data_IF_775024102126
#
_entry.id   IF_775024102126
#
_cell.length_a   1.000
_cell.length_b   1.000
_cell.length_c   1.000
_cell.angle_alpha   90.00
_cell.angle_beta   90.00
_cell.angle_gamma   90.00
#
_symmetry.space_group_name_H-M   'P 1'
#
loop_
_entity.id
_entity.type
_entity.pdbx_description
1 polymer ?
#
# COMPACT_ATOMS: atom_id res chain seq x y z
N UNK A 1 1.30 17.74 35.12
CA UNK A 1 0.77 17.45 33.38
C UNK A 1 0.69 16.14 33.05
N UNK A 2 0.14 15.35 32.82
CA UNK A 2 -0.28 14.22 32.27
C UNK A 2 0.29 14.04 30.77
N UNK A 3 1.56 13.34 30.00
CA UNK A 3 2.12 13.67 29.00
C UNK A 3 2.18 11.94 28.09
N UNK A 4 0.78 11.16 28.53
CA UNK A 4 0.55 10.03 28.12
C UNK A 4 -0.60 9.72 27.38
N UNK A 5 -0.67 10.20 26.32
CA UNK A 5 -1.70 9.89 25.50
C UNK A 5 -1.72 9.94 24.22
N UNK A 6 -0.32 10.16 23.56
CA UNK A 6 -0.53 9.86 22.04
C UNK A 6 0.61 9.14 21.33
N UNK A 7 0.59 7.66 22.37
CA UNK A 7 1.04 6.68 21.85
C UNK A 7 0.78 5.51 21.18
N UNK A 8 -0.65 5.72 21.08
CA UNK A 8 -1.66 4.55 20.17
C UNK A 8 -0.69 4.33 18.74
N UNK A 9 -0.35 3.33 18.24
CA UNK A 9 -0.07 3.14 17.04
C UNK A 9 -1.45 2.79 16.34
N UNK A 10 -2.01 3.67 15.43
CA UNK A 10 -2.76 3.25 14.39
C UNK A 10 -2.62 2.51 13.06
N UNK A 11 -3.33 1.47 13.30
CA UNK A 11 -2.96 0.90 12.11
C UNK A 11 -3.84 1.03 10.59
N UNK A 12 -3.73 0.63 10.01
CA UNK A 12 -4.78 0.91 8.64
C UNK A 12 -5.78 -0.09 8.49
N UNK A 13 -7.14 0.63 8.34
CA UNK A 13 -8.46 -0.28 8.97
C UNK A 13 -8.35 -1.33 7.45
N UNK A 14 -9.65 -2.24 8.53
CA UNK A 14 -9.93 -3.39 7.36
C UNK A 14 -10.87 -3.33 6.46
N UNK A 15 -10.84 -3.42 4.82
CA UNK A 15 -11.64 -2.99 4.51
C UNK A 15 -12.96 -4.04 4.02
N UNK A 16 -14.13 -3.64 3.73
CA UNK A 16 -14.66 -4.66 3.69
C UNK A 16 -14.87 -5.05 2.42
N UNK A 17 -15.89 -6.06 2.28
CA UNK A 17 -15.62 -6.76 0.42
C UNK A 17 -17.21 -6.22 0.09
N UNK A 18 -17.68 -5.75 1.08
CA UNK A 18 -19.68 -5.24 0.12
C UNK A 18 -19.94 -4.21 1.09
N UNK A 19 -21.01 -3.36 0.35
CA UNK A 19 -21.52 -2.34 0.78
C UNK A 19 -22.32 -2.12 1.86
N UNK A 20 -23.28 -3.35 1.93
CA UNK A 20 -23.92 -4.09 3.27
C UNK A 20 -23.29 -3.84 4.63
N UNK A 21 -21.71 -4.17 4.72
CA UNK A 21 -20.94 -3.92 5.51
C UNK A 21 -20.54 -2.37 6.20
N UNK A 22 -20.68 -1.78 5.30
CA UNK A 22 -20.78 -0.08 5.34
C UNK A 22 -21.31 0.28 6.03
N UNK A 23 -22.28 -0.25 6.70
CA UNK A 23 -23.59 0.70 7.48
C UNK A 23 -24.16 1.34 7.26
N UNK A 24 -23.90 2.10 6.19
CA UNK A 24 -24.28 3.76 5.76
C UNK A 24 -26.49 3.61 5.94
N UNK A 25 -27.01 4.37 5.69
CA UNK A 25 -28.21 4.43 5.53
C UNK A 25 -28.69 5.09 3.99
N UNK A 26 -30.04 4.75 3.90
CA UNK A 26 -30.24 5.23 2.64
C UNK A 26 -30.13 6.50 2.02
N UNK A 27 -30.25 7.65 3.12
CA UNK A 27 -29.72 9.14 2.72
C UNK A 27 -28.60 8.93 2.27
N UNK A 28 -27.57 8.53 2.92
CA UNK A 28 -26.03 8.43 2.86
C UNK A 28 -25.82 7.86 1.10
N UNK A 29 -26.59 6.37 1.00
CA UNK A 29 -26.63 6.25 -0.68
C UNK A 29 -26.83 6.51 -1.48
N UNK A 30 -27.58 7.62 -1.23
CA UNK A 30 -28.16 8.52 -2.42
C UNK A 30 -27.10 9.42 -2.50
N UNK A 31 -26.15 9.94 -1.65
CA UNK A 31 -24.83 10.91 -2.07
C UNK A 31 -23.65 10.31 -2.47
N UNK A 32 -24.06 8.97 -2.12
CA UNK A 32 -22.61 8.10 -3.16
C UNK A 32 -22.70 8.16 -4.20
N UNK A 33 -24.29 8.46 -4.91
CA UNK A 33 -24.06 8.59 -6.45
C UNK A 33 -23.97 9.78 -7.08
N UNK A 34 -23.92 11.11 -6.19
CA UNK A 34 -23.36 11.96 -6.81
C UNK A 34 -21.80 12.18 -6.95
N UNK A 35 -21.01 11.56 -5.78
CA UNK A 35 -19.48 11.44 -5.77
C UNK A 35 -19.33 11.01 -7.18
N UNK A 36 -17.80 11.62 -7.79
CA UNK A 36 -16.78 10.40 -8.57
C UNK A 36 -16.34 9.15 -7.86
N UNK A 37 -16.22 8.13 -8.48
CA UNK A 37 -15.36 6.64 -7.59
C UNK A 37 -14.04 6.52 -8.29
N UNK A 38 -13.31 6.24 -7.64
CA UNK A 38 -11.95 5.58 -8.13
C UNK A 38 -12.23 4.43 -7.93
N UNK A 39 -11.74 3.26 -8.68
CA UNK A 39 -11.04 1.68 -8.78
C UNK A 39 -9.63 2.05 -9.02
N UNK A 40 -8.77 1.41 -8.16
CA UNK A 40 -7.13 1.15 -8.26
C UNK A 40 -7.26 -0.93 -8.08
N UNK A 41 -6.01 -0.86 -8.58
CA UNK A 41 -5.70 -2.25 -8.15
C UNK A 41 -5.58 -2.21 -6.81
N UNK A 42 -5.94 -3.43 -6.43
CA UNK A 42 -5.04 -4.05 -5.02
C UNK A 42 -4.39 -5.25 -5.11
N UNK A 43 -3.08 -3.87 -5.15
CA UNK A 43 -1.82 -4.90 -4.98
C UNK A 43 -2.00 -5.96 -4.06
N UNK A 44 -1.00 -7.03 -4.28
CA UNK A 44 -1.08 -8.11 -3.29
C UNK A 44 0.65 -7.88 -2.70
N UNK A 45 0.36 -8.05 -1.57
CA UNK A 45 1.62 -7.62 -1.22
C UNK A 45 1.47 -7.73 0.76
N UNK A 46 2.28 -7.13 1.15
CA UNK A 46 2.14 -6.50 2.71
C UNK A 46 1.97 -4.91 2.88
N UNK A 47 0.91 -4.68 3.74
CA UNK A 47 0.67 -2.99 4.17
C UNK A 47 1.40 -2.98 5.05
N UNK A 48 2.36 -1.89 4.57
CA UNK A 48 3.04 -0.48 5.13
C UNK A 48 3.12 0.96 5.11
N UNK A 49 3.42 1.51 5.88
CA UNK A 49 3.36 2.77 5.79
C UNK A 49 4.69 3.53 6.68
N UNK A 50 4.94 4.80 6.38
CA UNK A 50 6.09 5.93 6.78
C UNK A 50 4.81 6.72 7.60
N UNK A 51 5.21 6.59 8.56
CA UNK A 51 4.86 8.11 10.30
C UNK A 51 5.71 8.93 10.05
N UNK A 52 5.26 10.20 10.42
CA UNK A 52 5.85 11.66 10.89
C UNK A 52 5.25 11.73 12.18
N UNK A 53 5.65 11.96 12.77
CA UNK A 53 5.54 12.54 14.06
C UNK A 53 6.47 12.91 15.41
N UNK A 54 6.87 14.55 16.13
CA UNK A 54 7.38 14.74 17.10
C UNK A 54 9.08 14.81 16.25
N UNK A 55 8.99 15.13 15.08
CA UNK A 55 10.31 15.34 13.89
C UNK A 55 10.70 14.23 13.91
N UNK A 56 10.05 13.04 13.70
CA UNK A 56 10.48 11.61 13.74
C UNK A 56 9.83 10.87 12.94
N UNK A 57 10.63 10.18 12.14
CA UNK A 57 10.06 9.54 10.91
C UNK A 57 10.52 7.69 11.30
N UNK A 58 8.91 7.23 10.95
CA UNK A 58 8.57 6.03 12.01
C UNK A 58 7.85 4.93 10.51
N UNK A 59 8.43 3.97 10.78
CA UNK A 59 8.06 3.02 9.79
C UNK A 59 7.26 1.54 10.38
N UNK A 60 5.79 1.11 9.80
CA UNK A 60 5.14 0.28 10.31
C UNK A 60 4.19 -0.52 9.58
N UNK A 61 4.15 -1.71 9.72
CA UNK A 61 3.40 -2.96 9.32
C UNK A 61 2.45 -2.71 10.13
N UNK A 62 1.16 -3.40 9.20
CA UNK A 62 -0.07 -3.07 9.28
C UNK A 62 -0.61 -2.85 10.99
N UNK A 63 0.15 -3.64 11.84
CA UNK A 63 -0.21 -3.55 13.62
C UNK A 63 0.48 -2.60 14.42
N UNK A 64 1.71 -2.64 13.83
CA UNK A 64 2.84 -2.25 14.93
C UNK A 64 4.03 -1.72 13.86
N UNK A 65 4.47 -0.39 14.83
CA UNK A 65 6.09 0.22 14.19
C UNK A 65 7.24 -1.33 14.08
N UNK A 66 7.85 -0.69 13.01
CA UNK A 66 8.82 -1.72 13.04
C UNK A 66 10.45 -0.91 13.45
N UNK A 67 11.14 -1.78 14.13
CA UNK A 67 12.27 -1.10 14.32
C UNK A 67 13.20 -1.49 13.05
N UNK A 68 14.62 -1.04 12.93
CA UNK A 68 15.32 -1.01 11.53
C UNK A 68 16.04 -2.34 11.59
N UNK A 69 15.73 -3.05 12.29
CA UNK A 69 16.33 -4.54 12.80
C UNK A 69 15.41 -5.71 12.23
N UNK A 70 14.37 -5.43 12.27
CA UNK A 70 12.94 -6.17 11.95
C UNK A 70 13.52 -6.38 10.61
N UNK A 71 12.81 -7.87 10.78
CA UNK A 71 12.48 -8.93 9.33
C UNK A 71 11.39 -8.50 8.51
N UNK A 72 10.94 -7.64 7.80
CA UNK A 72 10.00 -7.24 7.03
C UNK A 72 10.36 -7.04 5.65
N UNK A 73 10.20 -8.61 4.98
CA UNK A 73 10.19 -8.07 3.21
C UNK A 73 11.19 -7.21 2.86
N UNK A 74 12.25 -6.49 3.34
CA UNK A 74 13.24 -5.99 2.96
C UNK A 74 12.84 -4.20 2.85
N UNK A 75 11.75 -3.96 3.50
CA UNK A 75 11.66 -2.95 3.46
C UNK A 75 12.30 -1.81 4.16
N UNK A 76 13.84 -2.12 4.53
CA UNK A 76 14.97 -1.18 4.19
C UNK A 76 14.90 -0.53 2.63
N UNK A 77 15.12 -1.37 1.73
CA UNK A 77 15.71 -0.94 0.59
C UNK A 77 14.51 -0.09 0.27
N UNK A 78 12.96 -0.09 0.18
CA UNK A 78 12.38 0.68 -0.18
C UNK A 78 12.55 2.04 1.16
N UNK A 79 12.92 1.85 2.12
CA UNK A 79 13.26 3.15 2.81
C UNK A 79 14.21 4.12 2.68
N UNK A 80 15.45 3.52 2.25
CA UNK A 80 16.87 3.87 1.85
C UNK A 80 16.51 4.52 0.74
N UNK A 81 15.43 4.15 -0.84
CA UNK A 81 14.93 5.17 -1.51
C UNK A 81 14.30 6.35 -1.52
N UNK A 82 13.21 6.02 -0.25
CA UNK A 82 12.14 7.31 -0.23
C UNK A 82 11.67 7.99 0.48
N UNK A 83 13.07 7.96 1.69
CA UNK A 83 12.88 8.71 2.83
C UNK A 83 12.98 10.00 3.20
N UNK A 84 13.97 10.69 2.14
CA UNK A 84 14.05 12.15 1.88
C UNK A 84 13.37 12.46 1.06
N UNK A 85 12.14 11.43 0.54
CA UNK A 85 10.58 12.23 -0.49
C UNK A 85 9.94 12.27 0.36
N UNK A 86 9.72 11.54 1.46
CA UNK A 86 8.42 11.32 2.60
C UNK A 86 8.77 12.25 3.24
N UNK A 87 10.09 12.62 3.89
CA UNK A 87 10.40 13.99 4.61
C UNK A 87 10.20 15.29 3.89
N UNK A 88 10.16 15.26 2.89
CA UNK A 88 9.67 17.02 2.37
C UNK A 88 8.40 16.76 2.23
N UNK A 89 7.44 15.72 2.04
CA UNK A 89 6.37 15.31 1.36
C UNK A 89 5.80 15.64 3.28
N UNK A 90 6.58 15.00 4.11
CA UNK A 90 5.34 15.35 5.63
C UNK A 90 5.64 16.38 5.96
N UNK A 91 6.89 17.33 5.84
CA UNK A 91 7.17 18.66 6.53
C UNK A 91 6.53 19.45 5.73
N UNK A 92 6.18 19.53 4.13
CA UNK A 92 4.96 20.41 3.43
C UNK A 92 3.37 20.03 4.15
N UNK A 93 3.24 18.66 4.13
CA UNK A 93 1.98 18.43 4.59
C UNK A 93 1.51 19.07 6.53
N UNK A 94 3.07 19.46 7.20
CA UNK A 94 2.76 19.62 8.45
C UNK A 94 2.64 21.76 7.95
N UNK A 95 2.91 22.20 7.16
CA UNK A 95 2.91 23.82 7.14
C UNK A 95 1.58 23.27 6.13
N UNK A 96 1.09 22.84 5.54
CA UNK A 96 -0.32 22.98 5.01
C UNK A 96 -1.36 22.81 5.79
N UNK A 97 -1.53 21.63 6.52
CA UNK A 97 -2.91 21.05 7.27
C UNK A 97 -2.47 20.92 8.57
N UNK A 98 -2.95 21.42 9.70
CA UNK A 98 -3.04 21.15 11.07
C UNK A 98 -3.08 19.44 10.95
N UNK A 99 -2.27 19.22 12.02
CA UNK A 99 -1.66 17.53 12.53
C UNK A 99 -0.84 17.26 13.46
N UNK A 100 -1.12 16.67 14.47
CA UNK A 100 0.13 15.88 15.24
C UNK A 100 0.92 14.52 14.89
N UNK A 101 0.50 13.97 13.64
CA UNK A 101 0.96 12.81 12.64
C UNK A 101 0.14 13.02 11.75
N UNK A 102 0.95 12.80 11.16
CA UNK A 102 1.24 12.90 9.32
C UNK A 102 1.64 11.02 8.51
N UNK A 103 0.65 10.26 8.20
CA UNK A 103 0.70 8.76 7.62
C UNK A 103 0.76 9.07 5.95
N UNK A 104 1.66 8.23 5.07
CA UNK A 104 1.72 7.40 4.31
C UNK A 104 1.03 6.10 4.25
N UNK A 105 -0.11 5.55 3.79
CA UNK A 105 -0.23 4.42 3.11
C UNK A 105 -0.09 3.84 2.19
N UNK A 106 0.91 2.41 2.61
CA UNK A 106 0.99 1.80 0.92
C UNK A 106 1.08 0.15 0.90
N UNK A 107 1.23 -0.13 -0.14
CA UNK A 107 1.83 -1.38 -0.05
C UNK A 107 2.87 -1.92 -0.41
N UNK A 108 3.96 -2.41 0.62
CA UNK A 108 5.32 -3.71 -0.37
C UNK A 108 4.88 -4.65 -0.69
N UNK A 109 5.42 -4.76 -2.41
CA UNK A 109 5.38 -5.70 -2.85
C UNK A 109 6.30 -6.14 -3.74
N UNK A 110 6.14 -6.91 -4.42
CA UNK A 110 7.32 -7.79 -5.96
C UNK A 110 8.38 -8.77 -5.32
N UNK A 111 9.67 -8.66 -5.17
CA UNK A 111 10.75 -9.43 -5.55
C UNK A 111 10.51 -11.12 -5.96
N UNK A 112 9.73 -10.95 -6.79
CA UNK A 112 9.84 -12.07 -8.10
C UNK A 112 9.12 -11.87 -8.97
N UNK A 113 9.53 -12.04 -10.30
CA UNK A 113 9.15 -12.41 -11.52
C UNK A 113 9.58 -13.49 -12.39
N UNK A 114 8.38 -14.04 -12.23
CA UNK A 114 8.89 -15.70 -13.28
C UNK A 114 8.99 -15.22 -15.22
N UNK A 115 9.73 -14.74 -15.31
CA UNK A 115 9.97 -14.31 -16.88
C UNK A 115 11.30 -14.81 -17.70
N UNK A 116 11.25 -15.53 -18.48
CA UNK A 116 12.83 -15.40 -19.04
C UNK A 116 13.72 -14.55 -19.26
N UNK A 117 13.33 -13.17 -19.28
CA UNK A 117 13.95 -12.35 -19.69
C UNK A 117 14.24 -11.04 -18.64
N UNK A 118 14.09 -11.55 -17.51
CA UNK A 118 13.78 -10.73 -16.15
C UNK A 118 15.04 -11.93 -15.08
N UNK A 119 15.92 -11.05 -14.84
CA UNK A 119 16.77 -11.37 -14.02
C UNK A 119 16.63 -10.81 -12.59
N UNK A 120 16.54 -12.38 -11.86
CA UNK A 120 15.89 -12.49 -10.30
C UNK A 120 17.06 -11.57 -9.69
N UNK A 121 16.63 -10.60 -8.44
CA UNK A 121 17.36 -9.47 -7.64
C UNK A 121 17.77 -11.01 -6.63
N UNK A 122 19.43 -10.60 -6.56
CA UNK A 122 19.94 -11.46 -5.46
C UNK A 122 19.94 -11.38 -3.97
N UNK A 123 19.39 -11.51 -3.19
CA UNK A 123 18.91 -12.11 -1.91
C UNK A 123 17.59 -11.39 -1.80
N UNK A 124 16.51 -11.50 -2.60
CA UNK A 124 15.55 -10.43 -2.21
C UNK A 124 14.49 -12.16 -3.01
N UNK A 125 13.29 -11.76 -1.88
CA UNK A 125 12.63 -13.14 -2.58
C UNK A 125 10.99 -12.02 -2.54
N UNK A 126 10.27 -13.54 -3.28
CA UNK A 126 8.67 -12.60 -3.63
C UNK A 126 8.13 -12.08 -1.97
N UNK A 127 7.19 -11.17 -2.19
CA UNK A 127 6.50 -10.74 -0.50
C UNK A 127 4.87 -11.68 -0.75
N UNK A 128 4.51 -11.76 -1.69
CA UNK A 128 3.54 -12.66 -2.03
C UNK A 128 3.65 -13.37 -2.86
N UNK A 129 2.87 -14.23 -3.46
CA UNK A 129 2.97 -15.16 -4.74
C UNK A 129 1.62 -15.41 -5.61
N UNK A 130 1.65 -15.45 -6.18
CA UNK A 130 0.94 -15.44 -8.04
C UNK A 130 0.46 -14.32 -8.21
N UNK A 131 0.34 -12.88 -7.73
CA UNK A 131 0.61 -11.98 -8.70
C UNK A 131 2.08 -11.27 -8.86
N UNK A 132 2.67 -11.43 -9.83
CA UNK A 132 3.89 -10.86 -9.97
C UNK A 132 4.63 -9.44 -10.51
N UNK A 133 4.79 -8.98 -9.88
CA UNK A 133 4.68 -7.39 -10.47
C UNK A 133 6.08 -6.95 -10.72
N UNK A 134 7.07 -7.25 -10.10
CA UNK A 134 8.34 -6.82 -10.49
C UNK A 134 9.86 -7.63 -9.62
N UNK A 135 10.80 -8.01 -10.43
CA UNK A 135 12.00 -8.64 -8.96
C UNK A 135 12.52 -8.28 -7.97
N UNK A 136 12.00 -6.55 -8.21
CA UNK A 136 12.69 -5.91 -7.30
C UNK A 136 11.50 -5.73 -5.91
N UNK A 137 12.03 -4.90 -4.67
CA UNK A 137 10.96 -4.98 -3.53
C UNK A 137 11.00 -3.43 -4.03
N UNK A 138 9.48 -3.20 -4.51
CA UNK A 138 8.89 -1.87 -4.30
C UNK A 138 7.61 -1.60 -3.26
N UNK A 139 7.84 -0.21 -3.39
CA UNK A 139 6.55 0.24 -2.71
C UNK A 139 5.54 0.99 -3.32
N UNK A 140 3.82 0.70 -3.72
CA UNK A 140 3.06 1.86 -3.67
C UNK A 140 2.44 2.44 -2.80
N UNK A 141 2.40 4.09 -2.50
CA UNK A 141 0.98 4.77 -1.87
C UNK A 141 -0.01 4.01 -2.16
N UNK A 142 -1.23 4.53 -1.14
CA UNK A 142 -2.58 4.48 -1.58
C UNK A 142 -3.22 5.52 -0.91
N UNK A 143 -2.82 6.10 0.47
CA UNK A 143 -3.44 6.91 0.85
C UNK A 143 -2.38 7.88 1.73
N UNK A 144 -3.11 9.05 2.01
CA UNK A 144 -2.64 9.81 3.23
C UNK A 144 -3.51 10.04 4.12
N UNK A 145 -3.08 10.22 5.85
CA UNK A 145 -4.05 10.41 6.69
C UNK A 145 -3.18 11.37 7.46
N UNK A 146 -3.90 11.98 8.19
CA UNK A 146 -3.17 12.92 9.12
C UNK A 146 -4.31 12.93 10.58
N UNK A 147 -3.55 12.74 11.65
CA UNK A 147 -4.05 12.81 12.57
C UNK A 147 -4.42 14.04 13.69
N UNK A 148 -5.23 14.91 13.97
CA UNK A 148 -5.37 15.88 14.63
C UNK A 148 -5.17 15.75 15.87
N UNK A 149 -5.01 16.63 16.88
CA UNK A 149 -5.07 16.96 18.43
C UNK A 149 -5.65 16.14 19.32
N UNK A 150 -7.00 16.20 18.70
CA UNK A 150 -7.56 14.97 19.44
C UNK A 150 -7.85 13.30 19.30
N UNK A 151 -6.70 13.03 18.75
CA UNK A 151 -6.71 12.20 18.37
C UNK A 151 -6.84 10.78 17.06
N UNK A 152 -7.93 12.15 16.52
CA UNK A 152 -8.68 11.91 15.16
C UNK A 152 -7.91 11.76 13.90
N UNK A 153 -8.11 10.31 12.91
CA UNK A 153 -7.51 9.87 12.27
C UNK A 153 -8.37 9.86 10.83
N UNK A 154 -8.03 11.10 9.90
CA UNK A 154 -8.97 11.34 9.11
C UNK A 154 -7.84 11.38 7.65
N UNK A 155 -8.64 10.75 6.83
CA UNK A 155 -8.00 10.17 5.55
C UNK A 155 -8.31 11.69 4.42
N UNK A 156 -7.08 12.07 3.58
CA UNK A 156 -7.22 12.79 2.12
C UNK A 156 -7.97 11.72 0.96
N UNK A 157 -8.69 12.41 0.40
CA UNK A 157 -9.37 11.75 -0.72
C UNK A 157 -8.17 11.74 -1.63
N UNK A 158 -8.55 10.68 -2.48
CA UNK A 158 -7.44 10.30 -3.84
C UNK A 158 -6.84 10.98 -4.63
N UNK A 159 -7.90 12.15 -5.29
CA UNK A 159 -7.18 13.19 -6.02
C UNK A 159 -6.42 14.08 -5.29
N UNK A 160 -6.54 14.58 -3.89
CA UNK A 160 -5.23 15.37 -3.10
C UNK A 160 -4.46 14.32 -3.01
N UNK A 161 -4.31 13.32 -2.53
CA UNK A 161 -3.39 12.28 -2.51
C UNK A 161 -2.44 12.20 -3.26
N UNK A 162 -2.76 12.13 -4.70
CA UNK A 162 -2.75 11.63 -5.65
C UNK A 162 -1.55 12.49 -6.30
N UNK A 163 -1.92 13.78 -5.68
CA UNK A 163 -1.33 15.31 -6.37
C UNK A 163 -0.11 15.29 -5.52
N UNK A 164 -0.20 14.96 -4.23
CA UNK A 164 1.01 15.33 -3.28
C UNK A 164 1.82 13.92 -3.73
N UNK A 165 1.81 12.99 -3.56
CA UNK A 165 2.85 11.31 -4.77
C UNK A 165 3.03 11.79 -5.85
N UNK A 166 2.61 12.94 -6.48
CA UNK A 166 3.33 13.14 -8.02
C UNK A 166 4.06 14.16 -7.74
N UNK A 167 3.62 15.49 -6.88
CA UNK A 167 4.46 16.48 -6.48
C UNK A 167 6.12 16.02 -6.17
N UNK A 168 5.99 15.12 -5.31
CA UNK A 168 6.99 14.73 -4.51
C UNK A 168 7.32 13.40 -5.06
N UNK A 169 7.04 12.73 -5.92
CA UNK A 169 7.62 11.76 -6.91
C UNK A 169 8.18 10.56 -5.94
N UNK A 170 6.79 10.62 -5.43
CA UNK A 170 6.24 9.16 -4.34
C UNK A 170 5.55 7.91 -5.53
N UNK A 171 5.59 6.86 -5.67
CA UNK A 171 4.94 6.13 -6.40
C UNK A 171 3.82 5.46 -6.02
N UNK A 172 2.78 5.30 -6.71
CA UNK A 172 1.28 4.97 -5.99
C UNK A 172 0.42 4.52 -6.90
N UNK A 173 -0.60 3.76 -6.59
CA UNK A 173 -1.99 3.06 -7.22
C UNK A 173 -2.64 4.17 -8.13
N UNK A 174 -2.18 3.51 -9.12
CA UNK A 174 -2.48 4.43 -10.27
C UNK A 174 -4.40 3.89 -10.37
N UNK A 175 -4.88 4.89 -11.10
CA UNK A 175 -6.38 4.23 -11.34
C UNK A 175 -6.55 3.49 -12.79
N UNK A 176 -7.63 2.53 -12.29
CA UNK A 176 -7.95 1.49 -13.52
C UNK A 176 -9.32 1.94 -14.15
N UNK A 177 -9.77 2.60 -13.54
CA UNK A 177 -11.03 3.59 -13.27
C UNK A 177 -11.21 4.80 -12.51
N UNK A 178 -11.55 5.99 -13.28
CA UNK A 178 -12.43 6.85 -12.53
C UNK A 178 -13.84 7.13 -13.37
N UNK A 179 -15.13 7.19 -12.48
CA UNK A 179 -16.37 7.48 -12.94
C UNK A 179 -17.70 7.29 -11.51
N UNK A 180 -18.43 6.62 -12.35
CA UNK A 180 -19.81 6.60 -11.62
C UNK A 180 -19.70 5.29 -10.50
N UNK A 181 -20.33 5.87 -9.57
CA UNK A 181 -20.26 4.45 -8.51
C UNK A 181 -20.79 2.92 -9.10
N UNK A 182 -21.82 3.42 -9.53
CA UNK A 182 -22.57 2.10 -10.38
C UNK A 182 -21.52 1.07 -10.64
N UNK A 183 -20.70 1.71 -12.13
CA UNK A 183 -20.01 1.41 -12.93
C UNK A 183 -18.54 1.14 -12.30
N UNK A 184 -18.25 1.49 -10.89
CA UNK A 184 -17.09 1.35 -10.36
C UNK A 184 -17.33 0.03 -9.19
N UNK A 185 -18.53 -0.34 -8.61
CA UNK A 185 -19.20 -1.36 -7.96
C UNK A 185 -19.05 -2.59 -9.10
N UNK A 186 -19.37 -2.83 -10.42
CA UNK A 186 -19.04 -3.41 -12.08
C UNK A 186 -18.01 -3.78 -12.44
N UNK A 187 -16.91 -3.11 -11.95
CA UNK A 187 -15.48 -3.22 -12.61
C UNK A 187 -15.05 -4.71 -12.85
N UNK A 188 -14.62 -5.07 -13.75
CA UNK A 188 -14.23 -6.60 -14.11
C UNK A 188 -13.14 -6.66 -13.69
N UNK A 189 -12.90 -7.42 -12.67
CA UNK A 189 -12.04 -8.05 -11.58
C UNK A 189 -10.70 -9.00 -12.40
N UNK A 190 -11.17 -9.83 -13.63
CA UNK A 190 -10.16 -10.59 -14.71
C UNK A 190 -9.93 -9.81 -15.33
N UNK A 191 -8.83 -9.07 -15.33
CA UNK A 191 -7.88 -8.67 -15.90
C UNK A 191 -6.55 -9.08 -15.17
N UNK A 192 -5.25 -9.24 -16.30
CA UNK A 192 -4.20 -9.23 -15.56
C UNK A 192 -3.71 -8.02 -15.02
N UNK A 193 -2.95 -7.81 -14.16
CA UNK A 193 -1.92 -6.78 -13.51
C UNK A 193 -1.42 -5.81 -14.39
N UNK A 194 -1.89 -4.60 -14.54
CA UNK A 194 -1.28 -3.41 -15.46
C UNK A 194 0.11 -2.92 -15.43
N UNK A 195 0.51 -2.80 -13.29
CA UNK A 195 1.61 -3.22 -12.71
C UNK A 195 3.25 -2.85 -13.63
N UNK A 196 3.06 -4.31 -14.03
CA UNK A 196 4.17 -4.83 -14.60
C UNK A 196 4.52 -3.60 -15.64
N UNK A 197 3.83 -3.52 -17.21
CA UNK A 197 3.82 -2.88 -17.53
C UNK A 197 4.27 -1.17 -17.15
N UNK A 198 3.26 -0.83 -16.44
CA UNK A 198 3.35 0.61 -15.86
C UNK A 198 4.89 0.80 -15.04
N UNK A 199 5.76 -0.64 -14.90
CA UNK A 199 7.08 -0.44 -14.59
C UNK A 199 8.06 -0.58 -15.69
N UNK A 200 7.53 -1.01 -16.87
CA UNK A 200 8.60 -1.48 -18.33
C UNK A 200 9.09 -3.02 -18.62
N UNK A 201 8.57 -3.72 -17.71
CA UNK A 201 8.50 -5.06 -17.55
C UNK A 201 7.55 -5.74 -18.53
N UNK A 202 8.20 -6.84 -19.29
CA UNK A 202 7.56 -8.07 -20.45
C UNK A 202 6.44 -8.49 -19.89
N UNK A 203 5.35 -8.61 -20.49
CA UNK A 203 4.08 -9.75 -20.27
C UNK A 203 4.03 -10.78 -19.55
N UNK A 204 3.29 -11.29 -18.42
CA UNK A 204 2.83 -12.62 -17.97
C UNK A 204 2.03 -13.16 -18.40
N UNK A 205 1.80 -14.42 -18.65
CA UNK A 205 0.49 -15.28 -19.41
C UNK A 205 -0.14 -15.22 -17.77
N UNK A 206 -1.25 -14.87 -17.47
CA UNK A 206 -2.15 -15.22 -16.43
C UNK A 206 -1.79 -14.54 -14.96
N UNK A 207 -1.30 -13.03 -15.17
CA UNK A 207 -1.37 -12.64 -14.15
C UNK A 207 -2.32 -11.91 -13.69
N UNK A 208 -3.35 -12.74 -13.30
CA UNK A 208 -4.62 -11.85 -12.79
C UNK A 208 -4.46 -11.10 -11.71
N UNK A 209 -5.27 -9.66 -11.88
CA UNK A 209 -5.40 -9.36 -10.22
C UNK A 209 -5.96 -10.16 -8.97
N UNK A 210 -5.57 -9.54 -7.93
CA UNK A 210 -6.27 -9.97 -6.60
C UNK A 210 -7.67 -9.26 -6.12
N UNK A 211 -7.63 -8.23 -6.91
CA UNK A 211 -8.91 -7.68 -7.16
C UNK A 211 -8.61 -6.06 -7.48
N UNK A 212 -9.26 -5.24 -6.51
CA UNK A 212 -9.88 -3.61 -6.81
C UNK A 212 -9.93 -3.60 -5.79
N UNK A 213 -9.67 -1.80 -4.93
CA UNK A 213 -10.31 -0.88 -4.12
C UNK A 213 -10.82 0.33 -4.95
N UNK A 214 -12.20 0.24 -4.23
CA UNK A 214 -12.96 1.31 -4.53
C UNK A 214 -13.71 2.31 -3.37
N UNK A 215 -12.61 3.54 -4.21
CA UNK A 215 -13.25 4.59 -2.79
C UNK A 215 -13.73 5.82 -3.70
N UNK A 216 -13.89 6.87 -3.00
CA UNK A 216 -14.60 8.30 -3.54
C UNK A 216 -13.08 8.53 -3.56
N UNK A 217 -13.40 9.35 -5.25
CA UNK A 217 -11.89 10.37 -5.88
C UNK A 217 -11.85 11.86 -5.17
N UNK A 218 -12.72 12.13 -4.82
CA UNK A 218 -12.68 13.66 -4.61
C UNK A 218 -14.13 14.56 -3.31
N UNK A 219 -13.76 13.23 -2.44
CA UNK A 219 -14.62 13.45 -1.04
C UNK A 219 -14.40 14.78 -0.20
N UNK A 220 -13.91 15.60 -0.33
CA UNK A 220 -13.58 16.81 0.23
C UNK A 220 -14.32 16.91 1.88
N UNK A 221 -15.56 17.30 1.93
CA UNK A 221 -16.61 17.18 2.72
C UNK A 221 -16.88 15.76 3.68
N UNK A 222 -15.78 15.16 4.86
CA UNK A 222 -15.73 14.12 5.73
C UNK A 222 -16.75 14.25 6.13
N UNK A 223 -17.65 14.98 6.57
CA UNK A 223 -19.15 15.05 7.29
C UNK A 223 -20.52 14.40 6.26
N UNK A 224 -20.04 14.93 5.33
CA UNK A 224 -21.11 13.88 4.10
C UNK A 224 -21.59 12.38 4.60
N UNK A 225 -20.41 11.44 4.66
CA UNK A 225 -20.73 10.23 5.22
C UNK A 225 -20.50 9.89 6.70
N UNK A 226 -20.77 9.31 7.12
CA UNK A 226 -20.88 8.62 8.84
C UNK A 226 -19.27 7.47 8.99
N UNK A 227 -18.94 7.10 8.09
CA UNK A 227 -17.96 6.31 7.79
C UNK A 227 -17.38 6.65 6.09
N UNK A 228 -15.49 6.43 6.25
CA UNK A 228 -15.06 6.26 4.91
C UNK A 228 -15.56 5.04 4.34
N UNK A 229 -15.82 5.76 3.01
CA UNK A 229 -16.90 4.28 2.15
C UNK A 229 -15.74 3.85 1.35
N UNK A 230 -14.83 3.12 1.62
CA UNK A 230 -13.84 2.49 1.19
C UNK A 230 -14.23 0.75 0.92
N UNK A 231 -14.28 0.55 -0.15
CA UNK A 231 -14.39 -1.22 -0.40
C UNK A 231 -13.91 -1.21 -0.72
N UNK A 232 -13.42 -3.24 -0.76
CA UNK A 232 -12.44 -3.96 -1.80
C UNK A 232 -13.24 -5.44 -2.64
N UNK A 233 -12.94 -4.99 -4.09
CA UNK A 233 -14.10 -6.08 -5.06
C UNK A 233 -12.74 -7.52 -4.89
N UNK A 234 -12.79 -8.73 -4.99
CA UNK A 234 -11.98 -9.52 -5.25
C UNK A 234 -12.33 -10.45 -6.44
N UNK A 235 -11.26 -10.76 -7.25
CA UNK A 235 -11.18 -11.58 -8.34
C UNK A 235 -11.54 -12.77 -7.40
N UNK A 236 -12.57 -13.62 -8.02
CA UNK A 236 -12.89 -15.03 -7.56
C UNK A 236 -11.96 -16.12 -7.71
N UNK A 237 -11.21 -16.48 -8.82
CA UNK A 237 -10.60 -17.39 -9.24
C UNK A 237 -8.91 -16.84 -8.40
N UNK A 238 -8.76 -15.76 -8.51
CA UNK A 238 -7.69 -15.63 -7.51
C UNK A 238 -7.81 -16.33 -5.97
N UNK A 239 -8.90 -16.39 -5.45
CA UNK A 239 -9.04 -17.34 -4.11
C UNK A 239 -8.84 -18.86 -4.26
N UNK A 240 -9.21 -18.98 -5.54
CA UNK A 240 -9.24 -20.64 -5.39
C UNK A 240 -8.66 -21.28 -6.27
N UNK A 241 -6.71 -20.51 -6.84
CA UNK A 241 -6.16 -21.58 -6.61
C UNK A 241 -4.92 -21.63 -5.79
N UNK A 242 -4.05 -22.56 -5.18
CA UNK A 242 -3.38 -22.91 -4.66
C UNK A 242 -2.11 -22.21 -4.59
N UNK A 243 -1.44 -22.00 -6.21
CA UNK A 243 -0.23 -21.11 -6.20
C UNK A 243 -0.09 -19.73 -5.86
N UNK A 244 -1.28 -18.88 -5.47
CA UNK A 244 -1.40 -17.96 -4.76
C UNK A 244 -1.11 -17.42 -3.42
N UNK A 245 -0.84 -19.13 -2.54
CA UNK A 245 -0.32 -18.88 -0.95
C UNK A 245 0.91 -19.75 -0.58
N UNK A 246 2.11 -19.40 -1.50
CA UNK A 246 3.18 -20.13 -1.70
C UNK A 246 4.72 -19.90 -1.33
N UNK A 247 4.42 -18.01 -0.65
CA UNK A 247 5.43 -17.46 -0.31
C UNK A 247 5.85 -17.49 1.35
N UNK A 248 7.55 -17.70 0.99
CA UNK A 248 8.28 -18.41 2.36
C UNK A 248 8.77 -16.96 2.80
N UNK A 249 8.47 -16.93 4.72
CA UNK A 249 9.30 -15.76 4.72
C UNK A 249 10.50 -16.26 4.87
N UNK A 250 11.30 -14.99 4.48
CA UNK A 250 12.75 -14.52 4.03
C UNK A 250 12.90 -13.01 4.80
N UNK A 251 14.70 -13.42 4.97
CA UNK A 251 15.47 -12.40 5.59
C UNK A 251 16.51 -11.83 4.62
N UNK A 252 16.46 -10.21 4.56
CA UNK A 252 17.46 -9.77 4.05
C UNK A 252 18.74 -10.08 4.40
N UNK A 253 18.85 -9.77 6.15
CA UNK A 253 20.04 -10.02 7.21
C UNK A 253 20.69 -11.34 7.16
N UNK A 254 19.35 -12.21 7.33
CA UNK A 254 20.17 -13.35 7.37
C UNK A 254 21.15 -14.28 5.96
N UNK A 255 20.16 -13.93 5.12
CA UNK A 255 20.70 -14.15 3.73
C UNK A 255 22.33 -13.52 3.15
N UNK A 256 22.64 -12.29 3.84
CA UNK A 256 23.53 -11.53 4.03
C UNK A 256 24.57 -12.58 4.47
N UNK A 257 24.10 -13.18 5.44
CA UNK A 257 25.08 -13.90 6.76
C UNK A 257 25.74 -15.31 6.51
N UNK A 258 24.80 -15.81 5.62
CA UNK A 258 24.93 -17.32 5.33
C UNK A 258 25.97 -17.08 4.31
N UNK A 259 25.70 -16.06 3.38
CA UNK A 259 26.63 -16.27 2.27
C UNK A 259 28.19 -15.79 2.70
N UNK A 260 28.49 -15.05 3.65
CA UNK A 260 29.48 -14.40 4.31
C UNK A 260 30.11 -15.80 5.23
N UNK A 261 29.49 -16.98 5.31
CA UNK A 261 29.62 -18.15 5.97
C UNK A 261 30.29 -19.04 5.02
N UNK A 262 29.83 -19.30 3.96
CA UNK A 262 29.52 -20.02 2.88
C UNK A 262 31.23 -19.44 2.36
N UNK A 263 31.25 -18.36 2.03
CA UNK A 263 32.88 -17.67 1.49
C UNK A 263 33.74 -17.99 2.09
N UNK A 264 33.82 -17.46 3.46
CA UNK A 264 35.02 -17.99 4.31
C UNK A 264 35.14 -19.73 4.44
N UNK A 265 34.39 -20.35 4.65
CA UNK A 265 34.05 -21.60 4.26
C UNK A 265 35.18 -21.76 3.25
N UNK A 266 34.64 -21.35 2.15
CA UNK A 266 35.43 -21.65 0.64
C UNK A 266 36.84 -21.50 0.48
N UNK A 267 37.04 -20.30 1.25
CA UNK A 267 38.75 -19.62 1.35
C UNK A 267 39.25 -20.72 2.50
N UNK A 268 38.80 -21.56 2.92
CA UNK A 268 39.72 -22.21 4.10
C UNK A 268 40.12 -23.60 3.54
N UNK A 269 39.55 -23.58 2.47
CA UNK A 269 40.02 -25.56 1.55
C UNK A 269 41.22 -24.84 0.30
#
# INVERSE_FOLDING_TARGET
MNDTALTEFSGYEKMPDSLKKLGLNEGELSKMDKLKWVVTEKIHGANFSFAYENDTLRYAKRREYLDWKDDFFGFQLVVSELEDRMLSLFEHLRTAVSGVRYIVYGELFGGHYPHPEVSAVENVQAVQTGVYYTPDILFYAFDIAIVDESGLKNYMDYETAASYFEQFGISYVKPLFIGKFNEALNFNTRIDSPVPKELGLPDLEHNLIEGVVIKPYNLKDKELLSNRPVIKLKNPEFDEEEKFHKAEKWSLFRISLQKRKVFLLLQKN
#
